data_IF_821458878669
#
_entry.id   IF_821458878669
#
_cell.length_a   1.000
_cell.length_b   1.000
_cell.length_c   1.000
_cell.angle_alpha   90.00
_cell.angle_beta   90.00
_cell.angle_gamma   90.00
#
_symmetry.space_group_name_H-M   'P 1'
#
loop_
_entity.id
_entity.type
_entity.pdbx_description
1 polymer ?
#
# COMPACT_ATOMS: atom_id res chain seq x y z
N UNK A 1 13.14 0.15 -3.04
CA UNK A 1 11.62 -0.08 -2.51
C UNK A 1 10.84 -1.30 -1.96
N UNK A 2 11.48 -1.96 -3.60
CA UNK A 2 11.16 -3.27 -3.91
C UNK A 2 11.71 -4.21 -2.88
N UNK A 3 13.26 -4.94 -3.23
CA UNK A 3 14.51 -5.55 -2.11
C UNK A 3 13.97 -4.87 -0.56
N UNK A 4 13.95 -4.14 -0.09
CA UNK A 4 14.12 -3.44 0.96
C UNK A 4 12.24 -3.51 1.76
N UNK A 5 11.66 -3.54 1.05
CA UNK A 5 10.37 -3.33 1.51
C UNK A 5 9.14 -4.39 0.81
N UNK A 6 9.04 -4.14 -0.07
CA UNK A 6 7.78 -4.74 -0.69
C UNK A 6 7.97 -6.41 -0.97
N UNK A 7 9.19 -6.61 -0.44
CA UNK A 7 9.32 -8.27 -0.66
C UNK A 7 8.91 -8.76 0.85
N UNK A 8 9.41 -7.90 1.83
CA UNK A 8 9.16 -8.55 2.95
C UNK A 8 7.85 -8.17 3.32
N UNK A 9 7.09 -7.39 3.39
CA UNK A 9 5.35 -7.36 3.01
C UNK A 9 4.56 -8.09 2.82
N UNK A 10 5.05 -8.82 1.32
CA UNK A 10 4.20 -9.53 0.52
C UNK A 10 4.71 -10.95 1.26
N UNK A 11 5.88 -10.78 2.16
CA UNK A 11 5.78 -12.20 2.64
C UNK A 11 4.86 -12.79 4.14
N UNK A 12 5.24 -11.17 4.27
CA UNK A 12 4.28 -10.93 6.07
C UNK A 12 2.77 -11.31 5.58
N UNK A 13 2.04 -10.64 4.64
CA UNK A 13 1.46 -11.07 4.01
C UNK A 13 0.51 -12.72 3.70
N UNK A 14 1.75 -12.70 2.95
CA UNK A 14 1.54 -14.18 2.68
C UNK A 14 1.61 -15.32 4.12
N UNK A 15 2.42 -15.38 5.40
CA UNK A 15 2.13 -15.68 6.18
C UNK A 15 0.63 -15.32 7.14
N UNK A 16 0.47 -13.69 7.08
CA UNK A 16 -1.32 -14.15 7.98
C UNK A 16 -2.30 -14.22 6.96
N UNK A 17 -2.46 -14.52 5.72
CA UNK A 17 -3.46 -15.04 4.91
C UNK A 17 -2.47 -16.28 4.45
N UNK A 18 -2.66 -17.43 4.88
CA UNK A 18 -2.67 -19.10 4.75
C UNK A 18 -3.02 -19.45 3.37
N UNK A 19 -4.25 -19.14 3.06
CA UNK A 19 -5.23 -19.42 2.55
C UNK A 19 -5.12 -19.02 0.91
N UNK A 20 -5.38 -17.46 1.42
CA UNK A 20 -5.25 -16.30 0.03
C UNK A 20 -4.16 -16.15 -0.23
N UNK A 21 -2.98 -16.15 0.58
CA UNK A 21 -1.59 -15.36 0.44
C UNK A 21 -2.00 -13.53 -0.04
N UNK A 22 -1.26 -13.17 -1.18
CA UNK A 22 -1.82 -11.70 -2.32
C UNK A 22 -2.76 -11.92 -2.93
N UNK A 23 -3.72 -13.19 -2.69
CA UNK A 23 -4.56 -13.27 -3.86
C UNK A 23 -6.00 -12.62 -3.96
N UNK A 24 -6.47 -11.36 -4.78
CA UNK A 24 -7.47 -10.92 -4.35
C UNK A 24 -7.22 -9.15 -3.48
N UNK A 25 -6.08 -9.22 -3.15
CA UNK A 25 -5.82 -8.16 -2.20
C UNK A 25 -5.20 -6.99 -3.44
N UNK A 26 -6.15 -5.89 -2.78
CA UNK A 26 -6.47 -4.48 -3.74
C UNK A 26 -5.38 -3.65 -3.01
N UNK A 27 -4.74 -2.74 -3.39
CA UNK A 27 -3.84 -2.22 -2.99
C UNK A 27 -4.22 -0.25 -3.30
N UNK A 28 -4.40 0.40 -2.08
CA UNK A 28 -4.93 2.04 -2.23
C UNK A 28 -3.46 2.73 -1.68
N UNK A 29 -3.17 2.99 -3.19
CA UNK A 29 -1.88 4.52 -2.24
C UNK A 29 -1.91 5.21 -2.79
N UNK A 30 -1.11 6.64 -2.43
CA UNK A 30 -0.83 7.49 -2.98
C UNK A 30 0.05 7.63 -4.66
N UNK A 31 0.12 8.70 -4.98
CA UNK A 31 0.14 8.88 -6.48
C UNK A 31 1.76 9.24 -6.72
N UNK A 32 2.94 8.96 -5.59
CA UNK A 32 4.07 9.47 -5.24
C UNK A 32 4.57 8.71 -6.26
N UNK A 33 5.83 9.83 -6.84
CA UNK A 33 7.04 9.04 -8.10
C UNK A 33 7.44 7.84 -7.79
N UNK A 34 7.61 7.14 -6.35
CA UNK A 34 8.02 5.96 -6.01
C UNK A 34 7.07 4.67 -6.34
N UNK A 35 5.92 5.25 -6.17
CA UNK A 35 4.94 4.47 -6.34
C UNK A 35 3.96 4.39 -7.43
N UNK A 36 4.12 4.74 -8.24
CA UNK A 36 4.16 4.76 -10.20
C UNK A 36 5.30 4.79 -11.01
N UNK A 37 6.36 3.93 -10.55
CA UNK A 37 7.20 3.63 -10.96
C UNK A 37 6.84 2.11 -12.09
N UNK A 38 7.13 1.64 -13.25
CA UNK A 38 6.90 0.65 -13.68
C UNK A 38 7.03 -0.57 -12.91
N UNK A 39 8.56 -0.41 -12.84
CA UNK A 39 8.97 -1.66 -11.92
C UNK A 39 8.29 -2.28 -10.75
N UNK A 40 7.71 -0.87 -9.61
CA UNK A 40 7.26 -1.52 -8.94
C UNK A 40 5.76 -1.56 -9.11
N UNK A 41 4.76 -1.25 -10.29
CA UNK A 41 3.37 -1.53 -10.42
C UNK A 41 3.64 -3.04 -11.18
N UNK A 42 4.70 -4.12 -11.87
CA UNK A 42 5.10 -4.59 -12.23
C UNK A 42 4.87 -6.18 -11.47
N UNK A 43 6.12 -5.36 -10.77
CA UNK A 43 6.36 -6.50 -9.24
C UNK A 43 5.08 -6.29 -8.10
N UNK A 44 4.03 -5.51 -8.17
CA UNK A 44 2.40 -5.71 -7.64
C UNK A 44 2.09 -6.84 -8.10
N UNK A 45 2.02 -6.80 -9.50
CA UNK A 45 1.16 -6.71 -10.62
C UNK A 45 1.41 -8.82 -10.79
N UNK A 46 3.29 -8.82 -10.73
CA UNK A 46 3.66 -9.67 -10.58
C UNK A 46 3.14 -11.21 -9.55
N UNK A 47 3.09 -10.19 -8.25
CA UNK A 47 2.37 -10.63 -6.60
C UNK A 47 1.24 -10.75 -6.75
N UNK A 48 0.95 -10.43 -7.39
CA UNK A 48 -1.25 -10.98 -7.18
C UNK A 48 -2.14 -9.83 -7.31
N UNK A 49 -0.98 -9.03 -6.74
CA UNK A 49 -1.80 -7.65 -5.91
C UNK A 49 -2.32 -6.77 -7.15
N UNK A 50 -3.81 -5.99 -6.73
CA UNK A 50 -4.52 -5.42 -7.90
C UNK A 50 -4.43 -3.54 -7.18
N UNK A 51 -3.16 -2.86 -7.44
CA UNK A 51 -3.41 -1.81 -7.43
C UNK A 51 -4.98 -0.74 -7.67
N UNK A 52 -5.66 -0.14 -6.71
CA UNK A 52 -6.61 0.76 -7.11
C UNK A 52 -6.09 2.58 -8.03
N UNK A 53 -6.58 2.43 -8.67
CA UNK A 53 -6.77 4.05 -9.50
C UNK A 53 -6.88 5.17 -8.27
N UNK A 54 -5.79 5.86 -8.09
CA UNK A 54 -6.17 6.68 -7.08
C UNK A 54 -6.25 8.56 -7.25
N UNK A 55 -6.53 8.79 -7.44
CA UNK A 55 -6.81 10.45 -8.18
C UNK A 55 -5.58 11.24 -7.48
N UNK A 56 -4.81 12.42 -8.81
CA UNK A 56 -3.70 13.57 -7.68
C UNK A 56 -4.54 14.22 -6.55
N UNK A 57 -3.83 14.59 -5.87
CA UNK A 57 -3.82 15.52 -4.73
C UNK A 57 -5.27 15.95 -3.80
N UNK A 58 -5.99 14.32 -3.94
CA UNK A 58 -7.09 13.65 -3.08
C UNK A 58 -6.59 12.84 -1.42
N UNK A 59 -6.21 13.93 -0.61
CA UNK A 59 -6.27 12.92 0.42
C UNK A 59 -7.66 12.44 1.30
N UNK A 60 -8.38 13.61 0.77
CA UNK A 60 -9.83 13.13 1.50
C UNK A 60 -10.27 11.64 1.16
N UNK A 61 -9.86 10.86 -0.38
CA UNK A 61 -9.88 9.57 -0.83
C UNK A 61 -9.08 8.52 0.18
N UNK A 62 -8.11 9.15 0.47
CA UNK A 62 -7.05 7.86 1.41
C UNK A 62 -6.70 8.19 2.69
N UNK A 63 -7.71 6.91 3.07
CA UNK A 63 -7.93 6.56 4.73
C UNK A 63 -6.62 6.81 5.26
N UNK A 64 -5.46 6.45 5.01
CA UNK A 64 -4.56 6.76 5.67
C UNK A 64 -4.15 9.10 6.14
N UNK A 65 -4.43 9.20 4.87
CA UNK A 65 -4.49 10.99 5.26
C UNK A 65 -5.69 11.61 5.56
N UNK A 66 -6.75 11.05 5.92
CA UNK A 66 -8.02 11.73 5.99
C UNK A 66 -8.00 11.06 7.80
N UNK A 67 -8.22 9.66 8.06
CA UNK A 67 -8.44 9.35 9.26
C UNK A 67 -6.83 8.87 9.78
N UNK A 68 -6.04 8.14 9.90
CA UNK A 68 -4.99 7.75 10.52
C UNK A 68 -4.00 8.66 11.11
N UNK A 69 -3.93 9.36 9.72
CA UNK A 69 -2.94 10.73 10.32
C UNK A 69 -3.54 11.40 11.24
N UNK A 70 -4.44 11.93 11.28
CA UNK A 70 -5.56 12.68 12.06
C UNK A 70 -5.40 11.76 13.43
N UNK A 71 -5.83 11.03 13.24
CA UNK A 71 -5.71 9.91 15.01
C UNK A 71 -4.41 10.13 15.70
N UNK A 72 -3.30 9.65 14.75
CA UNK A 72 -1.82 9.43 15.35
C UNK A 72 -1.97 11.00 15.74
N UNK A 73 -1.99 12.14 15.28
CA UNK A 73 -1.51 13.18 15.65
C UNK A 73 -2.09 13.62 16.99
N UNK A 74 -3.84 13.44 17.18
CA UNK A 74 -4.16 13.84 18.21
C UNK A 74 -3.87 12.75 19.91
N UNK A 75 -3.31 11.45 19.37
CA UNK A 75 -2.80 10.76 20.15
C UNK A 75 -1.36 10.44 20.54
N UNK A 76 -0.34 11.28 19.76
CA UNK A 76 1.04 11.80 19.75
C UNK A 76 0.84 12.97 20.78
N UNK A 77 1.58 12.32 22.16
CA UNK A 77 2.17 12.69 23.25
C UNK A 77 3.35 13.40 23.00
N UNK A 78 3.32 14.52 23.28
CA UNK A 78 4.90 15.47 23.02
C UNK A 78 6.21 14.98 23.68
#
# INVERSE_FOLDING_TARGET
>A
YIENRLKLVVKEIRKQRKSNGTKGLKLLHDNASPHRHSDIINYLTEEGINIIPHPPYSPDLALYDYWLNYYIKQNLTD
#
